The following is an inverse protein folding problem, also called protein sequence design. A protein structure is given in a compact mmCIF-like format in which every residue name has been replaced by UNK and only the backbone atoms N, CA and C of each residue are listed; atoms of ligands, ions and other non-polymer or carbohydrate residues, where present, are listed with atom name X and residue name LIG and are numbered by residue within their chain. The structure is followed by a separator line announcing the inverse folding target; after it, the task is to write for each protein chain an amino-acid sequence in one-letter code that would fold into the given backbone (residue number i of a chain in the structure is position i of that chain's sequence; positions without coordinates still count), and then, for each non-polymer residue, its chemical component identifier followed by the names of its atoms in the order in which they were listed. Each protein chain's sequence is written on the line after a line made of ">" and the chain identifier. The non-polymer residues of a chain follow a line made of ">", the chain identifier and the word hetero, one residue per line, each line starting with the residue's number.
data_IF_823749590394
#
_entry.id   IF_823749590394
#
_cell.length_a   1.000
_cell.length_b   1.000
_cell.length_c   1.000
_cell.angle_alpha   90.00
_cell.angle_beta   90.00
_cell.angle_gamma   90.00
#
_symmetry.space_group_name_H-M   'P 1'
#
loop_
_entity.id
_entity.type
_entity.pdbx_description
1 polymer ?
#
# COMPACT_ATOMS: atom_id res chain seq x y z
N UNK A 1 -6.83 -10.48 -8.98
CA UNK A 1 -6.47 -9.50 -8.98
C UNK A 1 -5.44 -9.46 -7.64
N UNK A 2 -4.27 -9.10 -8.01
CA UNK A 2 -3.13 -9.10 -7.04
C UNK A 2 -2.25 -7.69 -7.12
N UNK A 3 -2.14 -7.05 -6.08
CA UNK A 3 -1.03 -6.48 -5.78
C UNK A 3 0.27 -6.60 -6.48
N UNK A 4 1.00 -6.45 -7.25
CA UNK A 4 2.51 -7.41 -7.42
C UNK A 4 3.00 -6.00 -7.65
N UNK A 5 4.24 -5.97 -7.07
CA UNK A 5 5.30 -5.01 -7.45
C UNK A 5 6.70 -5.99 -8.09
N UNK A 6 7.31 -5.16 -8.93
CA UNK A 6 8.57 -5.82 -9.59
C UNK A 6 9.77 -4.62 -9.36
N UNK A 7 10.77 -4.84 -9.45
CA UNK A 7 12.09 -3.81 -10.01
C UNK A 7 12.47 -3.50 -11.23
N UNK A 8 13.04 -2.27 -11.20
CA UNK A 8 13.42 -1.50 -12.45
C UNK A 8 12.52 -2.01 -13.72
N UNK A 9 10.92 -1.63 -12.94
CA UNK A 9 10.11 -1.67 -14.57
C UNK A 9 9.83 -0.16 -14.23
N UNK A 10 9.80 0.34 -16.17
CA UNK A 10 9.78 1.77 -16.61
C UNK A 10 9.57 1.32 -17.91
N UNK A 11 8.42 2.35 -18.21
CA UNK A 11 7.67 2.96 -19.35
C UNK A 11 7.54 4.18 -20.17
N UNK A 12 7.31 4.69 -21.20
CA UNK A 12 7.04 5.82 -21.51
C UNK A 12 5.31 5.85 -21.56
N UNK A 13 4.78 6.85 -21.94
CA UNK A 13 3.66 7.39 -22.40
C UNK A 13 3.71 8.38 -22.67
N UNK A 14 2.47 8.71 -24.04
CA UNK A 14 2.74 10.30 -24.24
C UNK A 14 0.37 10.56 -24.10
N UNK A 15 0.10 9.58 -23.41
CA UNK A 15 -1.21 9.28 -23.53
C UNK A 15 -1.26 10.99 -22.84
N UNK A 16 -2.26 11.97 -22.96
CA UNK A 16 -3.01 12.87 -22.10
C UNK A 16 -4.67 12.73 -21.55
N UNK A 17 -4.55 13.90 -21.23
CA UNK A 17 -5.85 13.64 -19.97
C UNK A 17 -5.94 13.03 -18.23
N UNK A 18 -6.83 12.81 -18.12
CA UNK A 18 -7.12 12.07 -16.84
C UNK A 18 -7.23 10.50 -16.89
N UNK A 19 -7.33 9.87 -18.38
CA UNK A 19 -7.79 8.68 -18.55
C UNK A 19 -6.44 7.68 -18.36
N UNK A 20 -7.12 6.20 -18.63
CA UNK A 20 -6.06 5.34 -18.61
C UNK A 20 -5.09 5.50 -19.92
N UNK A 21 -3.99 5.17 -19.19
CA UNK A 21 -2.24 5.69 -20.11
C UNK A 21 -1.99 4.44 -21.01
N UNK A 22 -1.87 4.79 -21.93
CA UNK A 22 -1.08 3.70 -22.71
C UNK A 22 -0.07 3.79 -22.93
N UNK A 23 0.88 2.57 -22.33
CA UNK A 23 2.42 2.15 -22.40
C UNK A 23 3.07 2.02 -23.59
N UNK A 24 4.18 2.70 -23.91
CA UNK A 24 4.86 2.73 -25.32
C UNK A 24 5.99 1.26 -25.60
N UNK A 25 6.34 0.67 -24.11
CA UNK A 25 6.91 0.21 -24.52
C UNK A 25 8.13 0.22 -23.21
N UNK A 26 9.40 -0.91 -23.22
CA UNK A 26 10.42 -0.51 -21.44
C UNK A 26 11.35 0.54 -21.64
N UNK A 27 11.38 1.04 -21.43
CA UNK A 27 12.84 2.26 -21.57
C UNK A 27 14.07 1.18 -21.27
N UNK A 28 15.34 1.68 -22.48
CA UNK A 28 16.50 0.78 -22.09
C UNK A 28 16.95 0.55 -20.82
N UNK A 29 17.51 -0.73 -20.40
CA UNK A 29 17.85 -1.15 -19.04
C UNK A 29 16.22 -1.54 -17.91
N UNK A 30 15.49 -1.22 -18.82
CA UNK A 30 14.08 -1.29 -17.66
C UNK A 30 13.35 -2.84 -18.00
N UNK A 31 12.42 -2.91 -17.16
CA UNK A 31 11.27 -4.10 -17.69
C UNK A 31 10.31 -3.23 -17.70
N UNK A 32 9.10 -4.19 -18.79
CA UNK A 32 7.81 -3.65 -19.07
C UNK A 32 6.95 -4.03 -18.09
N UNK A 33 5.56 -3.29 -18.38
CA UNK A 33 4.93 -3.48 -17.29
C UNK A 33 4.24 -5.00 -17.68
N UNK A 34 4.21 -5.51 -18.13
CA UNK A 34 3.66 -6.76 -18.65
C UNK A 34 4.56 -7.61 -17.72
N UNK A 35 5.58 -7.16 -16.73
CA UNK A 35 6.10 -8.36 -15.50
C UNK A 35 5.36 -8.37 -14.84
N UNK A 36 4.01 -7.31 -14.64
CA UNK A 36 3.31 -7.11 -13.70
C UNK A 36 1.68 -8.30 -13.45
N UNK A 37 1.62 -9.02 -14.90
CA UNK A 37 0.50 -9.73 -15.46
C UNK A 37 -0.81 -9.24 -15.61
N UNK A 38 -1.33 -9.31 -16.64
CA UNK A 38 -2.87 -9.33 -16.92
C UNK A 38 -3.69 -9.44 -15.76
N UNK A 39 -4.38 -8.26 -16.05
CA UNK A 39 -5.37 -8.13 -14.84
C UNK A 39 -4.88 -7.57 -13.27
N UNK A 40 -3.58 -7.36 -13.31
CA UNK A 40 -3.11 -7.34 -11.87
C UNK A 40 -2.72 -5.76 -11.53
N UNK A 41 -3.17 -5.09 -10.07
CA UNK A 41 -2.77 -3.94 -10.11
C UNK A 41 -1.00 -3.73 -9.58
N UNK A 42 -0.66 -2.51 -9.31
CA UNK A 42 0.85 -2.30 -9.23
C UNK A 42 0.56 -0.90 -8.67
N UNK A 43 1.80 -0.16 -7.31
CA UNK A 43 1.79 0.87 -7.58
C UNK A 43 2.08 1.66 -8.39
N UNK A 44 2.23 2.76 -8.94
CA UNK A 44 3.07 3.43 -9.93
C UNK A 44 3.50 5.09 -9.78
N UNK A 45 4.13 5.30 -10.40
CA UNK A 45 4.36 6.92 -10.36
C UNK A 45 4.56 7.56 -11.82
N UNK A 46 3.89 8.51 -12.41
CA UNK A 46 3.76 9.22 -13.84
C UNK A 46 4.50 10.29 -13.33
N UNK A 47 5.27 10.77 -14.30
CA UNK A 47 5.59 12.30 -14.43
C UNK A 47 5.61 12.45 -15.73
N UNK A 48 5.81 13.70 -15.74
CA UNK A 48 6.18 14.77 -17.30
C UNK A 48 7.23 15.31 -17.12
N UNK A 49 8.63 15.05 -17.42
CA UNK A 49 9.72 16.27 -16.89
C UNK A 49 9.63 17.34 -17.49
N UNK A 50 9.09 17.74 -18.70
CA UNK A 50 8.78 18.85 -19.21
C UNK A 50 7.85 20.08 -18.28
N UNK A 51 7.73 19.55 -17.11
CA UNK A 51 6.43 19.86 -16.18
C UNK A 51 6.46 19.57 -14.63
N UNK A 52 6.00 20.28 -13.83
CA UNK A 52 5.41 20.13 -12.40
C UNK A 52 4.28 18.57 -12.30
N UNK A 53 4.14 18.01 -13.67
CA UNK A 53 2.79 17.57 -13.45
C UNK A 53 3.45 16.20 -13.02
N UNK A 54 2.69 15.43 -11.80
CA UNK A 54 3.04 14.06 -11.29
C UNK A 54 1.94 13.50 -10.37
N UNK A 55 2.01 12.15 -10.42
CA UNK A 55 0.65 11.22 -9.86
C UNK A 55 1.32 10.13 -9.72
N UNK A 56 0.94 9.91 -8.45
CA UNK A 56 1.39 8.40 -7.47
C UNK A 56 0.46 7.72 -6.87
N UNK A 57 0.19 6.18 -7.94
CA UNK A 57 -1.37 5.65 -7.73
C UNK A 57 -0.97 4.36 -7.38
N UNK A 58 -2.14 3.61 -7.42
CA UNK A 58 -2.30 2.53 -7.58
C UNK A 58 -3.58 2.16 -8.95
N UNK A 59 -2.85 1.29 -9.78
CA UNK A 59 -3.42 0.80 -11.25
C UNK A 59 -3.23 -0.26 -11.56
N UNK A 60 -4.52 -0.97 -12.59
CA UNK A 60 -4.52 -2.02 -13.24
C UNK A 60 -3.73 -2.76 -14.28
N UNK A 61 -2.86 -3.31 -14.66
CA UNK A 61 -2.45 -3.53 -16.23
C UNK A 61 -3.43 -4.34 -17.02
N UNK A 62 -3.34 -4.13 -18.10
CA UNK A 62 -4.20 -4.50 -19.24
C UNK A 62 -3.63 -4.67 -20.40
N UNK A 63 -2.95 -6.33 -20.35
CA UNK A 63 -1.76 -6.60 -21.72
C UNK A 63 -2.66 -6.02 -23.01
N UNK A 64 -4.15 -6.50 -22.92
CA UNK A 64 -4.54 -6.17 -24.64
C UNK A 64 -4.59 -4.06 -24.54
N UNK A 65 -4.09 -4.16 -25.62
CA UNK A 65 -3.75 -2.90 -25.41
C UNK A 65 -2.61 -1.94 -24.84
N UNK A 66 -1.70 -2.75 -23.91
CA UNK A 66 -0.86 -2.20 -23.36
C UNK A 66 -0.66 -0.97 -22.63
N UNK A 67 -2.34 -1.18 -21.53
CA UNK A 67 -2.40 -0.02 -20.38
C UNK A 67 -2.49 0.16 -18.98
N UNK A 68 -2.29 1.08 -18.83
CA UNK A 68 -2.27 1.00 -17.07
C UNK A 68 -3.45 1.93 -16.77
N UNK A 69 -4.25 1.47 -16.29
CA UNK A 69 -5.42 2.34 -15.03
C UNK A 69 -4.83 3.49 -14.23
N UNK A 70 -5.59 4.56 -14.04
CA UNK A 70 -5.34 5.09 -12.82
C UNK A 70 -6.13 5.18 -11.45
N UNK A 71 -6.45 3.75 -11.10
CA UNK A 71 -7.17 3.36 -10.39
C UNK A 71 -7.89 3.76 -8.94
N UNK A 72 -6.69 4.43 -8.06
CA UNK A 72 -6.61 5.03 -6.79
C UNK A 72 -5.39 6.13 -6.89
N UNK A 73 -5.44 7.65 -6.82
CA UNK A 73 -4.67 8.38 -7.09
C UNK A 73 -4.22 8.35 -5.50
N UNK A 74 -2.74 8.11 -4.59
CA UNK A 74 -2.17 8.37 -3.52
C UNK A 74 -1.79 9.80 -3.57
N UNK A 75 -0.79 10.05 -4.39
CA UNK A 75 -0.78 11.72 -4.12
C UNK A 75 -0.58 12.26 -5.47
N UNK A 76 -0.40 13.35 -5.93
CA UNK A 76 -0.33 14.10 -7.05
C UNK A 76 -0.07 15.89 -7.00
N UNK A 77 0.62 15.96 -7.83
CA UNK A 77 0.48 17.31 -8.36
C UNK A 77 -0.58 18.31 -8.34
N UNK A 78 -2.27 17.40 -8.59
CA UNK A 78 -3.16 18.37 -7.89
C UNK A 78 -3.98 18.15 -7.60
N UNK A 79 -3.26 18.19 -5.89
CA UNK A 79 -3.82 17.36 -4.84
C UNK A 79 -4.14 16.81 -4.17
N UNK A 80 -3.90 15.89 -4.95
CA UNK A 80 -4.27 13.97 -4.45
C UNK A 80 -5.35 13.74 -5.40
N UNK A 81 -5.73 14.52 -6.46
CA UNK A 81 -6.48 14.10 -7.47
C UNK A 81 -5.79 13.68 -8.92
N UNK A 82 -6.79 12.99 -9.87
CA UNK A 82 -6.21 12.84 -10.87
C UNK A 82 -5.31 13.98 -11.92
N UNK A 83 -4.43 13.50 -12.20
CA UNK A 83 -3.62 14.81 -13.05
C UNK A 83 -4.35 14.65 -14.70
N UNK A 84 -4.63 16.01 -15.32
CA UNK A 84 -4.98 16.06 -16.29
C UNK A 84 -3.42 16.61 -17.32
N UNK A 85 -2.68 15.04 -17.40
CA UNK A 85 -1.70 15.09 -17.96
C UNK A 85 -1.52 16.16 -19.12
N UNK A 86 -0.47 16.61 -19.67
CA UNK A 86 -0.70 17.48 -20.98
C UNK A 86 0.39 16.76 -21.93
N UNK A 87 0.43 17.45 -23.03
CA UNK A 87 1.23 16.89 -23.89
C UNK A 87 2.67 16.28 -23.97
N UNK A 88 3.69 15.72 -24.18
CA UNK A 88 4.51 15.26 -23.92
C UNK A 88 5.30 13.84 -23.61
N UNK A 89 6.35 13.19 -23.39
CA UNK A 89 6.54 11.90 -22.87
C UNK A 89 6.49 11.97 -22.02
N UNK A 90 5.46 11.33 -21.00
CA UNK A 90 5.68 10.78 -19.26
C UNK A 90 6.42 9.68 -19.41
N UNK A 91 7.25 10.05 -18.29
CA UNK A 91 8.17 8.78 -17.59
C UNK A 91 6.58 7.76 -16.58
N UNK A 92 6.55 6.70 -16.72
CA UNK A 92 5.55 5.68 -15.92
C UNK A 92 6.66 4.73 -15.53
N UNK A 93 6.39 4.25 -14.38
CA UNK A 93 7.28 3.62 -13.20
C UNK A 93 6.13 2.91 -12.02
N UNK A 94 6.84 1.57 -11.98
CA UNK A 94 6.87 0.96 -10.52
C UNK A 94 7.42 1.60 -9.56
N UNK A 95 6.54 1.93 -8.48
CA UNK A 95 7.84 3.04 -7.42
C UNK A 95 6.67 2.05 -5.64
N UNK A 96 6.99 2.36 -4.86
CA UNK A 96 6.98 1.84 -3.86
C UNK A 96 6.45 3.10 -2.83
N UNK A 97 5.47 3.74 -2.56
CA UNK A 97 5.06 4.45 -2.39
C UNK A 97 5.28 5.28 -1.10
N UNK A 98 5.92 6.27 -0.77
CA UNK A 98 5.91 6.63 0.63
C UNK A 98 5.16 6.66 1.75
N UNK A 99 4.31 6.94 1.75
CA UNK A 99 2.50 6.80 2.23
C UNK A 99 2.14 5.32 2.50
N UNK A 100 2.96 4.27 1.84
CA UNK A 100 2.48 2.73 2.24
C UNK A 100 4.12 2.23 2.90
N UNK A 101 5.02 2.86 2.46
CA UNK A 101 6.39 2.49 3.40
C UNK A 101 6.31 1.89 4.77
N UNK A 102 6.78 0.92 5.30
CA UNK A 102 7.39 0.93 6.81
C UNK A 102 8.68 1.57 6.84
N UNK A 103 8.66 2.45 7.61
CA UNK A 103 9.73 2.90 8.00
C UNK A 103 9.92 3.56 9.49
N UNK A 104 11.48 4.05 10.01
CA UNK A 104 11.17 4.59 11.35
C UNK A 104 11.13 6.25 11.39
N UNK A 105 10.49 6.69 12.33
CA UNK A 105 10.49 7.39 12.52
C UNK A 105 11.24 8.63 13.16
N UNK A 106 11.83 9.93 13.48
CA UNK A 106 12.43 10.43 14.16
C UNK A 106 12.55 10.20 15.43
N UNK A 107 11.59 9.31 16.24
CA UNK A 107 11.88 9.13 17.40
C UNK A 107 12.38 7.15 17.75
N UNK A 108 12.32 6.89 16.63
CA UNK A 108 12.82 5.51 16.22
C UNK A 108 11.43 4.37 16.62
N UNK A 109 10.30 5.28 16.08
CA UNK A 109 9.45 4.34 15.83
C UNK A 109 8.70 3.37 14.64
N UNK A 110 8.20 2.58 14.58
CA UNK A 110 7.80 1.82 13.20
C UNK A 110 6.28 1.89 13.74
N UNK A 111 5.47 2.45 12.57
CA UNK A 111 3.95 2.35 12.36
C UNK A 111 3.08 1.81 11.66
N UNK A 112 2.73 0.32 11.78
CA UNK A 112 1.99 0.21 10.80
C UNK A 112 -0.11 -0.16 10.51
N UNK A 113 -0.15 0.78 10.23
CA UNK A 113 -1.77 0.47 9.95
C UNK A 113 -2.03 -0.97 9.31
N UNK A 114 -2.64 -1.60 10.24
CA UNK A 114 -3.02 -2.99 10.04
C UNK A 114 -2.11 -4.47 10.80
N UNK A 115 -2.40 -5.38 10.34
CA UNK A 115 -1.67 -6.67 10.82
C UNK A 115 -0.38 -6.67 10.18
N UNK A 116 0.59 -6.73 11.23
CA UNK A 116 2.28 -7.74 10.56
C UNK A 116 1.90 -9.25 10.67
N UNK A 117 2.17 -9.69 9.97
CA UNK A 117 2.47 -11.38 9.52
C UNK A 117 3.72 -11.88 9.54
N UNK A 118 4.15 -12.45 10.06
CA UNK A 118 5.79 -13.21 9.95
C UNK A 118 5.46 -14.29 10.68
N UNK A 119 6.61 -15.30 10.42
CA UNK A 119 6.55 -16.43 10.90
C UNK A 119 7.13 -16.61 12.44
N UNK A 120 7.83 -15.13 12.96
CA UNK A 120 8.21 -15.50 13.97
C UNK A 120 8.22 -13.58 14.52
N UNK A 121 7.74 -12.84 15.75
CA UNK A 121 7.78 -11.52 16.38
C UNK A 121 8.64 -11.50 17.08
N UNK A 122 10.38 -11.10 17.35
CA UNK A 122 10.76 -11.44 18.35
C UNK A 122 11.43 -9.79 18.88
N UNK A 123 11.06 -10.06 20.23
CA UNK A 123 11.55 -8.41 20.81
C UNK A 123 12.65 -8.37 21.34
N UNK A 124 13.67 -7.68 20.94
CA UNK A 124 15.41 -8.20 20.98
C UNK A 124 15.46 -7.57 22.74
N UNK A 125 14.91 -7.01 23.24
CA UNK A 125 15.11 -6.23 24.93
C UNK A 125 14.41 -7.38 25.70
N UNK A 126 13.23 -8.20 25.33
CA UNK A 126 12.73 -9.36 26.15
C UNK A 126 11.76 -8.78 26.55
N UNK A 127 11.16 -7.72 26.03
CA UNK A 127 9.67 -6.90 26.66
C UNK A 127 8.45 -6.84 25.29
N UNK A 128 7.33 -7.55 25.42
CA UNK A 128 6.03 -7.07 24.90
C UNK A 128 5.40 -6.61 25.76
N UNK A 129 5.02 -4.93 25.12
CA UNK A 129 3.82 -4.16 25.81
C UNK A 129 2.78 -4.34 25.08
N UNK A 130 1.59 -4.38 26.48
CA UNK A 130 0.12 -3.91 25.45
C UNK A 130 -0.55 -2.59 26.32
N UNK A 131 -1.22 -2.18 25.87
CA UNK A 131 -2.27 -1.13 26.17
C UNK A 131 -2.68 -1.73 27.60
N UNK A 132 -3.00 -0.81 29.06
CA UNK A 132 -4.16 -1.54 29.60
C UNK A 132 -5.40 -1.45 29.25
N UNK A 133 -5.85 -0.38 28.23
CA UNK A 133 -7.07 -0.14 27.98
C UNK A 133 -7.14 -0.23 26.30
N UNK A 134 -8.44 -1.36 26.09
CA UNK A 134 -9.14 -1.34 24.71
C UNK A 134 -10.11 -0.50 24.57
N UNK A 135 -9.38 0.43 23.53
CA UNK A 135 -10.19 1.58 23.04
C UNK A 135 -10.76 1.91 21.87
N UNK A 136 -10.86 1.06 21.42
CA UNK A 136 -11.56 0.59 19.94
C UNK A 136 -12.35 -0.81 20.03
N UNK A 137 -13.41 -0.91 19.09
CA UNK A 137 -14.03 -2.15 19.15
C UNK A 137 -12.92 -2.98 18.33
N UNK A 138 -13.14 -4.82 18.46
CA UNK A 138 -12.19 -4.72 17.71
C UNK A 138 -13.07 -6.63 18.21
N UNK A 139 -12.74 -7.54 16.85
CA UNK A 139 -13.60 -8.77 17.19
C UNK A 139 -12.09 -9.71 16.75
N UNK A 140 -11.65 -10.47 17.30
CA UNK A 140 -10.93 -11.70 16.98
C UNK A 140 -11.30 -12.68 15.95
N UNK A 141 -10.13 -12.65 14.76
CA UNK A 141 -10.60 -13.27 13.31
C UNK A 141 -11.14 -14.68 14.18
N UNK A 142 -12.17 -15.44 13.62
CA UNK A 142 -12.18 -16.60 13.82
C UNK A 142 -11.37 -17.80 13.31
N UNK A 143 -10.88 -18.67 14.70
CA UNK A 143 -10.01 -19.69 15.06
C UNK A 143 -8.37 -19.01 15.20
N UNK A 144 -8.12 -17.86 15.79
CA UNK A 144 -6.98 -17.06 16.29
C UNK A 144 -7.81 -16.75 18.13
N UNK A 145 -6.09 -16.68 18.68
CA UNK A 145 -6.12 -16.27 20.00
C UNK A 145 -5.32 -15.09 20.59
N UNK A 146 -5.96 -14.98 21.10
CA UNK A 146 -5.20 -13.49 21.87
C UNK A 146 -5.15 -13.86 23.19
N UNK A 147 -3.62 -13.06 23.55
CA UNK A 147 -2.80 -13.13 24.73
C UNK A 147 -2.74 -11.21 25.23
N UNK A 148 -2.92 -10.94 26.31
CA UNK A 148 -2.69 -9.76 27.06
C UNK A 148 -2.19 -9.89 28.29
N UNK A 149 -1.51 -8.93 28.60
CA UNK A 149 -0.59 -8.70 30.03
C UNK A 149 -1.39 -7.66 31.08
N UNK A 150 -2.71 -8.06 31.79
CA UNK A 150 -3.09 -7.42 32.52
C UNK A 150 -2.61 -6.59 33.58
N UNK A 151 -3.63 -5.68 34.24
CA UNK A 151 -4.94 -5.42 34.01
C UNK A 151 -5.11 -4.73 32.71
N UNK A 152 -6.38 -5.54 32.20
CA UNK A 152 -7.22 -4.64 30.93
C UNK A 152 -8.48 -4.35 31.33
N UNK A 153 -8.25 -3.07 30.52
CA UNK A 153 -9.77 -2.51 30.71
C UNK A 153 -10.51 -2.15 29.65
N UNK A 154 -11.56 -2.61 29.38
CA UNK A 154 -12.54 -1.85 27.99
C UNK A 154 -13.38 -0.68 28.15
N UNK A 155 -12.78 0.26 27.20
CA UNK A 155 -13.32 1.50 27.51
C UNK A 155 -14.87 1.25 27.47
N UNK A 156 -16.03 2.73 27.90
CA UNK A 156 -17.08 2.55 27.73
C UNK A 156 -17.69 2.46 26.88
N UNK A 157 -18.56 2.32 25.74
CA UNK A 157 -19.40 2.28 24.92
C UNK A 157 -18.30 1.20 23.46
N UNK A 158 -17.09 0.33 24.15
CA UNK A 158 -16.25 -0.52 23.22
C UNK A 158 -16.32 -1.60 23.46
N UNK A 159 -16.93 -2.85 22.49
CA UNK A 159 -17.29 -3.71 22.26
C UNK A 159 -15.90 -4.50 21.56
N UNK A 160 -15.57 -5.74 22.99
CA UNK A 160 -14.25 -6.80 22.33
C UNK A 160 -14.97 -7.87 22.25
N UNK A 161 -14.85 -8.54 20.83
CA UNK A 161 -15.68 -9.67 20.54
C UNK A 161 -14.43 -10.86 20.54
N UNK A 162 -14.73 -12.11 21.25
CA UNK A 162 -13.77 -13.42 20.91
C UNK A 162 -15.02 -14.59 20.74
N UNK A 163 -14.65 -14.67 19.09
CA UNK A 163 -15.83 -15.65 18.95
C UNK A 163 -15.68 -17.01 19.23
N UNK A 164 -16.49 -17.78 19.09
CA UNK A 164 -16.56 -19.49 19.02
C UNK A 164 -15.63 -20.16 19.25
N UNK A 165 -15.02 -20.80 19.48
CA UNK A 165 -13.34 -21.64 19.44
C UNK A 165 -12.41 -20.38 19.51
N UNK A 166 -12.37 -19.13 20.39
CA UNK A 166 -11.50 -18.60 20.31
C UNK A 166 -11.12 -18.50 21.69
N UNK A 167 -9.97 -17.73 22.13
CA UNK A 167 -9.56 -17.59 23.35
C UNK A 167 -8.80 -16.49 23.44
N UNK A 168 -9.51 -15.61 24.53
CA UNK A 168 -8.13 -14.54 25.11
C UNK A 168 -7.80 -14.95 26.65
N UNK A 169 -6.53 -14.49 26.81
CA UNK A 169 -5.87 -15.35 27.93
C UNK A 169 -5.01 -13.92 28.66
N UNK A 170 -5.34 -13.30 29.42
CA UNK A 170 -4.94 -12.39 29.99
C UNK A 170 -4.05 -13.04 31.27
N UNK A 171 -2.73 -12.19 31.00
CA UNK A 171 -1.34 -13.04 31.90
C UNK A 171 -1.33 -11.91 33.33
#
# INVERSE_FOLDING_TARGET
>A
MALVLKDRVKETSATTGTGTVTLAGAVADYQAFSVIGDGNTTYYTISLPTSSEWEVGIGTYTASGTTLSRDTVLASSNSGSLVNFSAGDKDVFVVYPAGKSVFEDANGNVTVDGTIRGEELEASNGLLVNSQTIGINYSLPSGYNATSTGPVTVSSGVAFTVPSGSRWLVL
#
